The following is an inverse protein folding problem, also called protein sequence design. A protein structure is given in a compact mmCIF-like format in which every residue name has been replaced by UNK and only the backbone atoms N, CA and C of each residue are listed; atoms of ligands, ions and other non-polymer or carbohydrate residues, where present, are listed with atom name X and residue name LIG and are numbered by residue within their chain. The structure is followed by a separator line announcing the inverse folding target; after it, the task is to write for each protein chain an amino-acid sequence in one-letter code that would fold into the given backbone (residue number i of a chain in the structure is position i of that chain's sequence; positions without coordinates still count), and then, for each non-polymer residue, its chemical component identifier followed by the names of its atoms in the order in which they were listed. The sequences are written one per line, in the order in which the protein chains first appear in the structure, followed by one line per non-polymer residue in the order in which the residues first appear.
data_IF_147154993882
#
_entry.id   IF_147154993882
#
_cell.length_a   1.000
_cell.length_b   1.000
_cell.length_c   1.000
_cell.angle_alpha   90.00
_cell.angle_beta   90.00
_cell.angle_gamma   90.00
#
_symmetry.space_group_name_H-M   'P 1'
#
loop_
_entity.id
_entity.type
_entity.pdbx_description
1 polymer ?
#
# COMPACT_ATOMS: atom_id res chain seq x y z
N UNK A 1 0.70 -0.76 -2.72
CA UNK A 1 0.39 -1.50 -2.45
C UNK A 1 0.96 -2.89 -1.47
N UNK A 2 1.45 -2.71 0.00
CA UNK A 2 2.12 -3.08 0.73
C UNK A 2 1.24 -4.31 1.46
N UNK A 3 1.19 -5.48 1.89
CA UNK A 3 0.91 -5.99 2.42
C UNK A 3 1.44 -7.58 2.99
N UNK A 4 0.92 -8.60 4.06
CA UNK A 4 1.30 -9.68 3.81
C UNK A 4 0.32 -10.78 3.13
N UNK A 5 1.52 -11.56 2.02
CA UNK A 5 0.37 -12.37 1.51
C UNK A 5 -0.61 -13.35 1.94
N UNK A 6 0.05 -13.57 3.33
CA UNK A 6 -1.34 -14.67 3.51
C UNK A 6 -2.43 -14.14 4.27
N UNK A 7 -2.00 -12.58 4.32
CA UNK A 7 -3.49 -11.65 4.53
C UNK A 7 -4.48 -11.82 3.28
N UNK A 8 -3.92 -11.71 2.46
CA UNK A 8 -4.56 -11.79 1.21
C UNK A 8 -5.04 -13.15 0.70
N UNK A 9 -4.46 -14.35 0.87
CA UNK A 9 -4.83 -16.24 1.30
C UNK A 9 -6.12 -16.05 1.85
N UNK A 10 -6.07 -15.78 3.46
CA UNK A 10 -7.37 -15.42 4.50
C UNK A 10 -8.26 -14.99 4.37
N UNK A 11 -8.27 -13.66 3.13
CA UNK A 11 -9.36 -12.73 2.91
C UNK A 11 -9.82 -12.58 1.50
N UNK A 12 -9.08 -13.17 0.64
CA UNK A 12 -9.70 -13.37 -0.60
C UNK A 12 -10.13 -12.29 -1.64
N UNK A 13 -9.05 -10.94 -0.85
CA UNK A 13 -10.07 -9.74 -1.63
C UNK A 13 -9.02 -8.57 -1.54
N UNK A 14 -7.69 -8.42 -1.04
CA UNK A 14 -7.18 -7.51 -1.30
C UNK A 14 -6.55 -6.97 -2.99
N UNK A 15 -6.28 -8.37 -3.83
CA UNK A 15 -6.83 -7.86 -5.16
C UNK A 15 -7.80 -7.43 -5.76
N UNK A 16 -8.39 -7.95 -5.21
CA UNK A 16 -10.31 -7.21 -5.70
C UNK A 16 -10.20 -5.94 -5.56
N UNK A 17 -10.02 -5.07 -3.78
CA UNK A 17 -9.76 -4.07 -3.53
C UNK A 17 -9.17 -3.37 -4.39
N UNK A 18 -7.97 -3.45 -5.05
CA UNK A 18 -6.74 -2.94 -5.39
C UNK A 18 -7.47 -2.65 -6.84
N UNK A 19 -8.24 -3.64 -7.75
CA UNK A 19 -8.57 -3.16 -8.62
C UNK A 19 -10.09 -2.25 -8.63
N UNK A 20 -10.73 -2.35 -7.64
CA UNK A 20 -12.40 -1.44 -7.06
C UNK A 20 -11.83 0.13 -7.04
N UNK A 21 -10.50 0.07 -5.79
CA UNK A 21 -10.10 1.44 -6.07
C UNK A 21 -9.07 2.16 -7.32
N UNK A 22 -8.55 1.46 -7.79
CA UNK A 22 -7.66 1.70 -9.04
C UNK A 22 -9.27 2.27 -10.01
N UNK A 23 -10.16 1.89 -10.48
CA UNK A 23 -11.57 2.00 -10.73
C UNK A 23 -11.91 3.12 -10.48
N UNK A 24 -12.67 3.05 -8.93
CA UNK A 24 -12.92 4.15 -8.68
C UNK A 24 -12.22 5.53 -8.26
N UNK A 25 -10.77 5.47 -8.15
CA UNK A 25 -10.18 6.84 -8.01
C UNK A 25 -10.06 7.09 -9.90
N UNK A 26 -9.81 6.36 -10.88
CA UNK A 26 -9.72 6.63 -12.04
C UNK A 26 -11.17 7.43 -12.55
N UNK A 27 -12.27 7.16 -12.40
CA UNK A 27 -13.66 7.61 -12.34
C UNK A 27 -14.03 8.75 -12.17
N UNK A 28 -12.82 9.67 -10.67
CA UNK A 28 -13.56 10.56 -10.15
C UNK A 28 -12.40 11.66 -10.62
N UNK A 29 -11.43 11.17 -11.13
CA UNK A 29 -10.25 11.64 -11.61
C UNK A 29 -10.26 12.31 -12.71
N UNK A 30 -10.53 11.36 -13.94
CA UNK A 30 -10.56 11.34 -15.37
C UNK A 30 -9.10 10.68 -15.99
N UNK A 31 -7.85 10.44 -15.14
CA UNK A 31 -6.78 9.87 -15.28
C UNK A 31 -6.71 8.63 -14.89
N UNK A 32 -6.06 7.88 -15.52
CA UNK A 32 -5.35 6.21 -15.20
C UNK A 32 -4.43 6.43 -13.51
N UNK A 33 -5.10 5.46 -12.91
CA UNK A 33 -4.31 5.52 -11.67
C UNK A 33 -4.28 4.08 -11.21
N UNK A 34 -2.78 3.80 -11.45
CA UNK A 34 -2.51 2.33 -11.55
C UNK A 34 -1.84 2.21 -10.16
N UNK A 35 -2.49 1.16 -9.02
CA UNK A 35 -2.23 0.57 -8.18
C UNK A 35 -0.98 -0.32 -8.37
N UNK A 36 0.03 -0.60 -8.18
CA UNK A 36 1.16 -1.75 -7.82
C UNK A 36 0.95 -2.67 -6.69
N UNK A 37 1.16 -3.53 -6.46
CA UNK A 37 0.80 -4.91 -5.80
C UNK A 37 2.02 -6.04 -5.56
N UNK A 38 2.40 -5.50 -4.22
CA UNK A 38 3.62 -6.19 -3.88
C UNK A 38 3.04 -8.00 -4.06
N UNK A 39 4.07 -8.37 -4.76
CA UNK A 39 4.04 -9.87 -5.40
C UNK A 39 5.63 -10.07 -5.38
N UNK A 40 5.66 -11.13 -4.82
CA UNK A 40 7.24 -11.62 -4.37
C UNK A 40 8.26 -11.20 -5.08
N UNK A 41 7.82 -10.69 -6.59
CA UNK A 41 8.98 -10.92 -7.91
C UNK A 41 10.08 -9.15 -7.89
N UNK A 42 8.98 -7.93 -7.26
CA UNK A 42 9.99 -7.15 -7.66
C UNK A 42 10.19 -6.43 -6.48
N UNK A 43 11.73 -5.78 -5.69
CA UNK A 43 12.26 -5.38 -4.87
C UNK A 43 11.51 -3.58 -5.47
N UNK A 44 10.30 -3.60 -4.70
CA UNK A 44 9.54 -2.43 -4.72
C UNK A 44 10.43 -0.87 -4.65
N UNK A 45 11.46 -1.50 -3.63
CA UNK A 45 12.45 -0.20 -3.17
C UNK A 45 13.53 0.18 -4.27
N UNK A 46 13.28 -0.74 -4.88
CA UNK A 46 14.33 -0.26 -6.26
C UNK A 46 13.75 0.76 -7.71
N UNK A 47 12.73 0.21 -8.13
CA UNK A 47 11.54 0.58 -8.92
C UNK A 47 11.45 2.08 -8.31
N UNK A 48 10.97 2.10 -6.94
CA UNK A 48 10.15 3.30 -6.61
C UNK A 48 11.28 4.70 -6.76
N UNK A 49 12.40 4.15 -6.41
CA UNK A 49 13.60 5.14 -6.34
C UNK A 49 13.84 5.77 -7.89
N UNK A 50 13.88 4.93 -8.70
CA UNK A 50 13.32 5.27 -10.28
C UNK A 50 12.71 6.23 -10.56
N UNK A 51 10.86 5.43 -10.40
CA UNK A 51 10.18 6.37 -11.17
C UNK A 51 10.11 7.61 -10.32
N UNK A 52 10.36 8.11 -8.95
CA UNK A 52 10.28 9.53 -8.40
C UNK A 52 11.29 10.20 -9.18
N UNK A 53 12.36 9.60 -9.77
CA UNK A 53 13.51 9.85 -10.06
C UNK A 53 12.98 10.51 -11.56
N UNK A 54 12.36 9.54 -12.45
CA UNK A 54 12.02 9.84 -14.01
C UNK A 54 10.65 10.02 -13.94
N UNK A 55 10.14 10.58 -12.91
CA UNK A 55 8.38 10.57 -13.13
C UNK A 55 8.46 12.22 -12.51
N UNK A 56 8.95 13.34 -13.13
CA UNK A 56 9.14 14.83 -12.28
C UNK A 56 7.68 15.29 -11.71
N UNK A 57 6.80 14.75 -12.85
CA UNK A 57 5.32 15.46 -12.20
C UNK A 57 4.47 14.17 -11.72
N UNK A 58 4.71 13.22 -11.71
CA UNK A 58 3.88 12.06 -11.07
C UNK A 58 3.99 12.02 -9.22
N UNK A 59 3.17 12.00 -8.42
CA UNK A 59 3.40 11.35 -7.06
C UNK A 59 2.65 9.71 -7.54
N UNK A 60 4.18 9.10 -6.61
CA UNK A 60 4.16 7.87 -5.75
C UNK A 60 3.62 7.98 -4.40
N UNK A 61 2.47 6.95 -4.21
CA UNK A 61 1.61 6.83 -2.77
C UNK A 61 2.28 5.54 -2.60
N UNK A 62 3.04 5.10 -1.33
CA UNK A 62 2.44 3.77 -0.48
C UNK A 62 1.28 3.65 0.15
N UNK A 63 0.36 2.58 -0.29
CA UNK A 63 -0.52 2.26 0.74
C UNK A 63 -0.40 0.93 0.93
N UNK A 64 -0.01 1.03 2.66
CA UNK A 64 0.33 -0.15 3.40
C UNK A 64 -1.06 -0.89 3.98
N UNK A 65 -1.27 -2.36 3.51
CA UNK A 65 -2.96 -3.01 4.28
C UNK A 65 -2.15 -3.24 5.69
N UNK A 66 -2.55 -2.54 6.56
CA UNK A 66 -2.39 -2.72 8.11
C UNK A 66 -3.02 -3.56 9.01
N UNK A 67 -2.42 -4.55 9.65
CA UNK A 67 -2.96 -5.84 10.12
C UNK A 67 -1.89 -6.53 11.03
N UNK A 68 -2.33 -6.74 12.38
CA UNK A 68 -1.49 -7.47 13.01
C UNK A 68 -0.28 -8.24 12.15
N UNK A 69 -0.47 -8.90 11.53
CA UNK A 69 0.62 -9.42 10.11
C UNK A 69 1.84 -9.03 9.85
N UNK A 70 1.07 -7.61 9.60
CA UNK A 70 2.15 -6.38 8.58
C UNK A 70 3.31 -6.21 9.84
N UNK A 71 2.93 -6.02 10.95
CA UNK A 71 3.97 -5.36 11.84
C UNK A 71 4.88 -6.98 12.36
N UNK A 72 4.54 -8.18 11.99
CA UNK A 72 5.31 -8.73 12.51
C UNK A 72 6.34 -9.29 10.95
N UNK A 73 5.92 -8.75 9.85
CA UNK A 73 6.84 -8.67 8.82
C UNK A 73 8.09 -8.02 8.60
N UNK A 74 9.10 -8.67 8.66
CA UNK A 74 9.92 -7.89 8.71
C UNK A 74 10.48 -6.67 7.76
N UNK A 75 10.28 -7.30 6.50
CA UNK A 75 10.01 -6.98 5.17
C UNK A 75 9.37 -5.85 4.89
N UNK A 76 7.82 -5.79 5.84
CA UNK A 76 7.03 -4.95 5.00
C UNK A 76 7.30 -3.71 6.10
N UNK A 77 8.00 -3.82 7.76
CA UNK A 77 8.43 -2.88 8.22
C UNK A 77 9.22 -2.02 7.87
N UNK A 78 10.85 -3.02 7.19
CA UNK A 78 11.70 -2.30 6.54
C UNK A 78 11.53 -1.37 5.17
N UNK A 79 10.47 -1.94 4.22
CA UNK A 79 9.85 -0.72 3.50
C UNK A 79 9.13 0.10 3.84
N UNK A 80 8.08 0.26 4.75
CA UNK A 80 6.92 1.15 5.05
C UNK A 80 8.41 2.18 6.13
N UNK A 81 9.35 1.96 6.78
CA UNK A 81 10.19 2.69 7.14
C UNK A 81 11.28 3.72 6.28
N UNK A 82 11.53 2.93 5.10
CA UNK A 82 12.30 3.57 4.14
C UNK A 82 11.39 4.70 3.55
N UNK A 83 10.17 4.29 3.72
CA UNK A 83 9.07 4.96 2.40
C UNK A 83 8.73 6.27 3.67
N UNK A 84 9.18 6.44 4.81
CA UNK A 84 8.68 7.26 5.79
C UNK A 84 9.78 8.40 5.85
N UNK A 85 10.76 7.38 6.09
CA UNK A 85 12.11 8.33 6.03
C UNK A 85 12.40 9.19 4.99
N UNK A 86 11.87 8.21 2.99
CA UNK A 86 11.81 9.33 2.02
C UNK A 86 10.42 10.21 2.33
N UNK A 87 9.93 10.53 2.49
CA UNK A 87 8.55 11.22 3.00
C UNK A 87 9.23 12.35 3.69
N UNK A 88 9.75 12.19 4.67
CA UNK A 88 10.82 13.16 5.63
C UNK A 88 11.77 14.16 4.76
N UNK A 89 12.56 13.41 4.15
CA UNK A 89 13.74 13.96 3.32
C UNK A 89 12.83 14.70 2.36
N UNK A 90 11.70 14.77 1.70
CA UNK A 90 11.24 15.22 0.78
C UNK A 90 10.18 16.37 1.50
N UNK A 91 10.29 16.58 2.91
CA UNK A 91 9.45 17.49 3.31
C UNK A 91 7.88 17.67 2.98
N UNK A 92 7.44 16.33 3.20
CA UNK A 92 5.94 15.47 3.20
C UNK A 92 5.61 14.92 3.84
N UNK A 93 4.09 14.89 4.15
CA UNK A 93 3.79 14.07 5.02
C UNK A 93 2.02 13.36 4.36
N UNK A 94 2.32 13.26 3.04
CA UNK A 94 0.90 12.74 2.43
C UNK A 94 1.49 11.70 1.71
N UNK A 95 2.38 10.57 1.49
CA UNK A 95 2.90 9.75 0.15
C UNK A 95 2.28 8.60 1.12
N UNK A 96 2.25 8.41 2.14
CA UNK A 96 1.90 7.09 2.94
C UNK A 96 0.13 7.08 3.21
N UNK A 97 -0.43 6.52 2.41
CA UNK A 97 -1.81 6.27 2.81
C UNK A 97 -2.05 4.73 3.54
N UNK A 98 -2.22 4.80 4.65
CA UNK A 98 -2.42 3.55 5.39
C UNK A 98 -4.04 3.17 5.49
N UNK A 99 -4.29 1.50 4.94
CA UNK A 99 -5.71 1.27 5.34
C UNK A 99 -5.60 0.18 6.76
N UNK A 100 -6.25 0.40 7.37
CA UNK A 100 -6.29 -0.05 8.60
C UNK A 100 -7.51 -1.77 8.11
N UNK A 101 -7.30 -2.54 8.45
CA UNK A 101 -7.82 -4.11 8.15
C UNK A 101 -7.87 -4.48 9.49
N UNK A 102 -9.17 -4.21 10.24
CA UNK A 102 -9.60 -4.84 11.18
C UNK A 102 -11.18 -5.80 11.29
N UNK A 103 -10.91 -7.43 11.49
CA UNK A 103 -11.73 -8.20 11.65
C UNK A 103 -12.69 -7.91 13.06
N UNK A 104 -14.13 -7.08 12.95
CA UNK A 104 -14.87 -6.74 13.89
C UNK A 104 -15.72 -8.39 14.23
N UNK A 105 -15.13 -8.84 15.52
CA UNK A 105 -15.76 -9.84 16.37
C UNK A 105 -17.11 -8.99 16.59
N UNK A 106 -17.99 -9.83 16.20
CA UNK A 106 -19.54 -9.46 17.12
C UNK A 106 -19.33 -10.00 18.54
N UNK A 107 -19.53 -9.08 19.42
CA UNK A 107 -19.13 -9.88 21.07
C UNK A 107 -20.67 -9.90 21.27
N UNK A 108 -21.47 -10.98 20.55
CA UNK A 108 -23.00 -10.94 21.08
C UNK A 108 -22.91 -11.16 22.56
N UNK A 109 -23.62 -9.91 22.89
CA UNK A 109 -23.59 -9.46 24.18
C UNK A 109 -24.89 -10.08 24.89
N UNK A 110 -24.31 -11.34 25.57
CA UNK A 110 -25.47 -12.78 26.18
C UNK A 110 -25.55 -11.77 27.44
#
# INVERSE_FOLDING_TARGET
MSYVHSDDDRLGRLTQFRKDLSAEVQRQIGEEFSIFQDREDIRWGQNWKKRIEESIDEVTFLIPIITPSFFRSPYCRDELQRFLEREKELGRNDLVLPIYLSTILHTATT
#
